data_IF_854668728638
#
_entry.id   IF_854668728638
#
_cell.length_a   1.000
_cell.length_b   1.000
_cell.length_c   1.000
_cell.angle_alpha   90.00
_cell.angle_beta   90.00
_cell.angle_gamma   90.00
#
_symmetry.space_group_name_H-M   'P 1'
#
loop_
_entity.id
_entity.type
_entity.pdbx_description
1 polymer ?
#
# COMPACT_ATOMS: atom_id res chain seq x y z
N UNK A 1 -19.54 17.29 -17.84
CA UNK A 1 -19.51 16.69 -16.50
C UNK A 1 -18.16 15.62 -16.29
N UNK A 2 -17.76 14.50 -17.77
CA UNK A 2 -16.70 13.67 -17.82
C UNK A 2 -14.97 14.26 -17.99
N UNK A 3 -15.21 15.41 -18.37
CA UNK A 3 -13.97 16.07 -18.69
C UNK A 3 -13.13 16.35 -17.45
N UNK A 4 -14.96 17.32 -16.31
CA UNK A 4 -14.19 17.98 -14.99
C UNK A 4 -13.94 16.49 -14.10
N UNK A 5 -14.17 15.43 -14.50
CA UNK A 5 -13.56 13.80 -13.37
C UNK A 5 -12.43 13.71 -14.06
N UNK A 6 -12.08 13.80 -15.46
CA UNK A 6 -11.56 13.33 -16.08
C UNK A 6 -9.70 14.20 -15.60
N UNK A 7 -9.89 15.77 -15.47
CA UNK A 7 -9.07 16.71 -15.11
C UNK A 7 -8.47 15.94 -13.69
N UNK A 8 -9.45 16.15 -12.84
CA UNK A 8 -9.39 15.80 -11.44
C UNK A 8 -8.69 14.37 -10.93
N UNK A 9 -9.27 13.30 -12.11
CA UNK A 9 -8.30 11.98 -11.64
C UNK A 9 -6.25 11.99 -12.26
N UNK A 10 -6.47 13.07 -13.28
CA UNK A 10 -5.21 13.42 -13.62
C UNK A 10 -4.41 14.46 -12.83
N UNK A 11 -5.05 15.44 -11.56
CA UNK A 11 -4.67 15.71 -10.78
C UNK A 11 -4.44 15.18 -9.73
N UNK A 12 -4.86 14.33 -9.37
CA UNK A 12 -4.72 13.12 -7.87
C UNK A 12 -3.80 12.21 -8.87
N UNK A 13 -3.48 12.04 -9.98
CA UNK A 13 -2.71 10.95 -10.62
C UNK A 13 -1.48 11.85 -10.15
N UNK A 14 -1.16 13.19 -10.44
CA UNK A 14 0.22 13.83 -9.99
C UNK A 14 0.82 13.74 -8.80
N UNK A 15 0.04 13.88 -7.63
CA UNK A 15 0.14 13.74 -6.50
C UNK A 15 0.57 12.66 -5.96
N UNK A 16 -0.24 11.22 -6.89
CA UNK A 16 0.64 9.89 -6.49
C UNK A 16 1.65 9.49 -7.12
N UNK A 17 2.34 10.30 -8.00
CA UNK A 17 3.39 10.04 -8.97
C UNK A 17 4.07 10.99 -8.30
N UNK A 18 3.96 12.04 -7.46
CA UNK A 18 5.18 12.59 -6.61
C UNK A 18 5.51 11.72 -5.47
N UNK A 19 4.44 11.14 -4.81
CA UNK A 19 4.72 10.05 -3.84
C UNK A 19 5.73 8.92 -4.07
N UNK A 20 5.42 8.43 -5.15
CA UNK A 20 5.81 7.24 -5.53
C UNK A 20 7.42 7.79 -5.92
N UNK A 21 7.81 9.20 -6.30
CA UNK A 21 9.33 9.65 -6.88
C UNK A 21 9.69 9.94 -5.81
N UNK A 22 8.88 10.30 -4.15
CA UNK A 22 9.42 10.21 -3.26
C UNK A 22 10.46 8.79 -2.45
N UNK A 23 9.42 7.99 -2.29
CA UNK A 23 9.28 6.74 -2.08
C UNK A 23 10.22 5.64 -2.49
N UNK A 24 10.31 5.80 -3.62
CA UNK A 24 10.98 4.70 -4.16
C UNK A 24 12.44 4.81 -4.45
N UNK A 25 13.42 5.62 -4.01
CA UNK A 25 15.00 5.80 -3.76
C UNK A 25 14.88 5.45 -2.28
N UNK A 26 13.84 5.39 -1.29
CA UNK A 26 13.93 4.72 0.27
C UNK A 26 13.64 3.54 -0.01
N UNK A 27 12.93 2.89 -0.88
CA UNK A 27 13.26 1.47 -1.26
C UNK A 27 14.62 1.03 -1.86
N UNK A 28 14.76 1.27 -2.53
CA UNK A 28 16.31 1.01 -3.01
C UNK A 28 17.54 1.43 -1.94
N UNK A 29 17.49 2.46 -0.69
CA UNK A 29 17.99 2.05 0.58
C UNK A 29 17.96 1.02 1.03
N UNK A 30 16.53 1.15 1.79
CA UNK A 30 16.08 -0.25 2.45
C UNK A 30 16.73 -2.21 1.61
N UNK A 31 17.23 -1.80 0.78
CA UNK A 31 17.17 -2.91 -0.16
C UNK A 31 18.58 -3.36 0.40
N UNK A 32 19.60 -2.30 0.59
CA UNK A 32 21.05 -2.25 1.17
C UNK A 32 21.22 -3.19 2.44
N UNK A 33 21.75 -4.49 2.46
CA UNK A 33 22.46 -5.19 3.20
C UNK A 33 22.72 -4.74 4.58
N UNK A 34 22.12 -4.64 5.68
CA UNK A 34 23.11 -4.87 7.14
C UNK A 34 22.34 -3.76 7.71
N UNK A 35 20.95 -2.98 6.81
CA UNK A 35 20.29 -2.16 8.34
C UNK A 35 19.18 -2.94 9.00
N UNK A 36 19.02 -2.90 9.95
CA UNK A 36 17.66 -3.15 11.11
C UNK A 36 16.43 -2.58 10.47
N UNK A 37 16.07 -3.38 9.23
CA UNK A 37 14.77 -2.85 9.03
C UNK A 37 13.41 -3.12 10.32
N UNK A 38 12.98 -1.31 10.24
CA UNK A 38 11.94 -1.05 10.88
C UNK A 38 10.68 -1.56 10.75
N UNK A 39 10.70 -2.26 9.43
CA UNK A 39 9.06 -2.80 9.27
C UNK A 39 9.08 -4.40 9.72
N UNK A 40 9.87 -4.71 10.95
CA UNK A 40 9.75 -6.11 11.64
C UNK A 40 8.62 -5.47 12.93
N UNK A 41 7.09 -5.61 12.55
CA UNK A 41 6.15 -5.35 13.37
C UNK A 41 6.26 -6.45 14.04
N UNK A 42 6.29 -5.89 15.49
CA UNK A 42 6.31 -6.98 16.32
C UNK A 42 4.61 -8.11 16.58
N UNK A 43 5.33 -9.34 15.77
CA UNK A 43 4.56 -10.29 16.38
C UNK A 43 3.68 -10.29 17.58
N UNK A 44 2.52 -10.99 17.48
CA UNK A 44 1.76 -10.57 18.81
C UNK A 44 2.51 -10.83 20.18
N UNK A 45 2.43 -10.30 21.63
CA UNK A 45 3.54 -10.96 22.43
C UNK A 45 3.54 -11.92 22.90
N UNK A 46 4.88 -12.27 22.17
CA UNK A 46 5.42 -13.88 22.62
C UNK A 46 5.25 -14.05 24.16
N UNK A 47 4.83 -15.16 23.69
CA UNK A 47 5.02 -15.85 25.61
C UNK A 47 6.26 -15.73 26.34
N UNK A 48 6.54 -15.81 27.28
CA UNK A 48 7.61 -15.47 27.93
C UNK A 48 8.61 -16.41 28.24
N UNK A 49 7.95 -17.77 27.56
CA UNK A 49 9.01 -18.61 27.07
C UNK A 49 9.36 -18.81 25.30
N UNK A 50 8.55 -17.81 24.78
CA UNK A 50 9.02 -18.22 23.48
C UNK A 50 10.05 -16.98 23.18
N UNK A 51 10.32 -15.94 24.22
CA UNK A 51 11.27 -14.90 24.11
C UNK A 51 12.48 -15.73 24.98
N UNK A 52 12.01 -16.43 25.81
CA UNK A 52 13.25 -16.97 26.52
C UNK A 52 14.12 -18.07 25.53
N UNK A 53 13.28 -19.00 24.80
CA UNK A 53 13.75 -19.99 23.38
C UNK A 53 14.66 -18.79 22.48
N UNK A 54 14.25 -18.06 22.13
CA UNK A 54 14.76 -17.17 21.26
C UNK A 54 16.03 -16.38 21.54
N UNK A 55 16.08 -15.75 23.23
CA UNK A 55 17.41 -15.46 23.52
C UNK A 55 18.57 -16.56 23.95
N UNK A 56 18.25 -17.47 23.77
CA UNK A 56 18.84 -19.28 24.09
C UNK A 56 19.59 -19.25 22.86
N UNK A 57 18.60 -19.64 22.01
CA UNK A 57 19.06 -19.34 20.40
C UNK A 57 20.39 -18.32 19.91
N UNK A 58 19.85 -17.24 20.19
CA UNK A 58 20.62 -16.17 20.09
C UNK A 58 22.11 -16.04 21.00
N UNK A 59 21.89 -16.57 22.23
CA UNK A 59 23.27 -17.17 22.81
C UNK A 59 24.26 -17.92 22.42
N UNK A 60 23.39 -19.34 21.87
CA UNK A 60 24.14 -20.43 21.17
C UNK A 60 24.88 -19.99 19.63
N UNK A 61 24.02 -19.11 19.27
CA UNK A 61 24.85 -18.58 17.83
C UNK A 61 26.03 -17.74 18.18
N UNK A 62 26.17 -16.86 19.09
CA UNK A 62 27.02 -16.28 19.51
C UNK A 62 28.38 -17.21 20.16
N UNK A 63 28.08 -18.19 21.04
CA UNK A 63 28.75 -18.71 21.06
C UNK A 63 29.75 -19.77 19.97
N UNK A 64 28.80 -20.12 18.96
CA UNK A 64 29.53 -20.81 18.06
C UNK A 64 30.32 -19.75 17.34
N UNK A 65 29.75 -18.54 17.19
CA UNK A 65 31.01 -17.43 16.44
C UNK A 65 32.10 -17.49 16.69
N UNK A 66 31.98 -16.85 18.22
CA UNK A 66 33.51 -17.25 19.02
C UNK A 66 34.34 -18.13 19.07
N UNK A 67 33.58 -19.42 19.17
CA UNK A 67 34.12 -20.66 18.90
C UNK A 67 35.05 -20.50 17.74
N UNK A 68 34.19 -20.98 16.32
CA UNK A 68 35.02 -20.57 15.18
C UNK A 68 36.26 -19.52 15.10
N UNK A 69 35.66 -18.66 15.63
CA UNK A 69 36.81 -17.09 15.50
C UNK A 69 38.03 -17.71 16.27
N UNK A 70 37.65 -18.26 17.58
CA UNK A 70 38.99 -18.66 18.17
C UNK A 70 39.82 -20.16 17.69
N UNK A 71 39.48 -20.54 16.64
CA UNK A 71 39.84 -21.76 15.85
C UNK A 71 40.59 -21.44 13.99
N UNK A 72 40.60 -20.05 13.73
CA UNK A 72 40.46 -19.51 12.98
C UNK A 72 39.69 -20.16 11.63
N UNK A 73 38.63 -20.59 12.08
CA UNK A 73 37.23 -20.55 10.84
C UNK A 73 36.64 -19.46 10.78
N UNK A 74 37.00 -18.71 8.91
CA UNK A 74 36.16 -18.46 9.14
C UNK A 74 34.21 -18.91 8.97
N UNK A 75 33.76 -17.75 9.27
CA UNK A 75 32.11 -18.29 9.18
C UNK A 75 31.68 -18.34 8.23
N UNK A 76 31.48 -19.76 7.49
CA UNK A 76 30.43 -19.64 6.57
C UNK A 76 29.00 -19.11 6.25
N UNK A 77 29.17 -18.16 6.26
CA UNK A 77 27.67 -17.50 6.97
C UNK A 77 28.16 -15.98 7.12
N UNK A 78 28.92 -15.01 7.42
CA UNK A 78 29.27 -13.63 7.84
C UNK A 78 28.34 -13.23 6.44
N UNK A 79 27.85 -13.15 6.06
CA UNK A 79 26.30 -12.77 5.42
C UNK A 79 26.04 -11.49 5.42
N UNK A 80 25.86 -10.40 4.77
CA UNK A 80 25.02 -9.25 5.52
C UNK A 80 23.58 -9.52 5.53
N UNK A 81 23.03 -8.83 6.48
CA UNK A 81 21.95 -8.92 7.11
C UNK A 81 20.64 -9.61 5.75
N UNK A 82 20.42 -10.64 5.87
CA UNK A 82 19.63 -11.37 4.30
C UNK A 82 18.35 -9.99 3.73
N UNK A 83 18.69 -9.74 2.44
CA UNK A 83 18.05 -8.94 1.61
C UNK A 83 16.67 -9.24 1.76
N UNK A 84 15.92 -7.90 1.90
CA UNK A 84 14.12 -8.11 2.60
C UNK A 84 13.96 -8.23 1.20
N UNK A 85 13.13 -9.82 1.06
CA UNK A 85 12.33 -10.30 -0.28
C UNK A 85 11.10 -9.63 -0.63
N UNK A 86 10.82 -8.87 0.33
CA UNK A 86 9.70 -8.02 0.22
C UNK A 86 9.64 -6.62 -0.31
N UNK A 87 10.97 -6.21 -0.41
CA UNK A 87 11.20 -4.87 -0.28
C UNK A 87 11.80 -5.19 -2.03
N UNK A 88 12.46 -6.34 -2.16
CA UNK A 88 13.37 -6.73 -3.55
C UNK A 88 11.61 -7.28 -4.89
N UNK A 89 10.53 -7.91 -4.08
CA UNK A 89 9.57 -7.99 -4.73
C UNK A 89 9.08 -6.22 -5.33
N UNK A 90 8.65 -5.81 -4.49
CA UNK A 90 7.68 -4.31 -4.63
C UNK A 90 8.86 -3.51 -5.90
N UNK A 91 9.84 -3.47 -5.64
CA UNK A 91 11.57 -2.98 -6.32
C UNK A 91 10.78 -3.25 -7.69
N UNK A 92 10.68 -4.65 -7.83
CA UNK A 92 10.52 -5.96 -9.62
C UNK A 92 8.93 -4.71 -9.66
N UNK A 93 7.85 -5.35 -9.73
CA UNK A 93 6.46 -4.78 -9.66
C UNK A 93 6.17 -3.80 -9.53
N UNK A 94 7.24 -2.57 -9.12
CA UNK A 94 6.85 -1.15 -9.23
C UNK A 94 7.52 -0.60 -10.52
N UNK A 95 8.41 -1.54 -10.89
CA UNK A 95 9.60 -0.85 -11.98
C UNK A 95 9.09 -1.36 -12.97
N UNK A 96 8.46 -2.94 -13.57
CA UNK A 96 7.53 -3.02 -14.01
C UNK A 96 6.16 -2.64 -14.63
N UNK A 97 5.43 -2.04 -13.55
CA UNK A 97 3.83 -1.35 -13.16
C UNK A 97 4.54 0.43 -14.21
N UNK A 98 5.69 0.85 -13.84
CA UNK A 98 6.20 1.76 -14.18
C UNK A 98 6.53 1.91 -15.85
N UNK A 99 7.00 0.80 -16.24
CA UNK A 99 7.45 0.31 -17.57
C UNK A 99 6.09 0.37 -18.72
N UNK A 100 5.20 -0.63 -17.83
CA UNK A 100 3.70 -0.84 -18.89
C UNK A 100 2.79 0.31 -18.81
N UNK A 101 3.26 1.10 -17.78
CA UNK A 101 1.81 2.23 -17.59
C UNK A 101 2.47 3.86 -18.46
N UNK A 102 3.88 3.69 -18.67
CA UNK A 102 4.56 4.53 -19.87
C UNK A 102 4.24 4.06 -21.02
N UNK A 103 4.43 2.58 -21.22
CA UNK A 103 3.90 2.42 -22.39
C UNK A 103 2.41 2.49 -23.11
N UNK A 104 1.57 2.09 -22.40
CA UNK A 104 -0.03 2.29 -22.14
C UNK A 104 -0.45 3.78 -22.60
N UNK A 105 0.25 5.18 -21.67
CA UNK A 105 0.14 6.05 -21.37
C UNK A 105 0.78 6.70 -23.42
N UNK A 106 1.46 6.29 -23.62
CA UNK A 106 2.31 6.50 -25.15
C UNK A 106 2.10 5.76 -26.02
N UNK A 107 1.18 4.50 -26.10
CA UNK A 107 0.56 3.99 -26.97
C UNK A 107 -0.94 4.86 -27.14
N UNK A 108 -1.62 5.40 -26.16
CA UNK A 108 -2.87 5.56 -26.14
C UNK A 108 -2.68 7.57 -26.80
N UNK A 109 -1.80 7.97 -26.24
CA UNK A 109 -1.60 9.00 -27.11
C UNK A 109 -0.58 8.64 -28.35
N UNK A 110 -0.74 7.97 -29.02
CA UNK A 110 0.25 8.30 -30.07
C UNK A 110 1.75 8.43 -30.45
N UNK A 111 2.52 8.86 -29.24
CA UNK A 111 4.07 8.88 -29.56
C UNK A 111 4.79 7.99 -29.93
N UNK A 112 4.74 6.93 -29.92
CA UNK A 112 5.49 5.95 -30.03
C UNK A 112 6.38 5.41 -28.85
N UNK A 113 6.64 4.55 -28.65
CA UNK A 113 7.54 3.76 -27.67
C UNK A 113 9.08 4.95 -27.09
N UNK A 114 9.02 4.31 -25.71
CA UNK A 114 9.57 5.15 -24.88
C UNK A 114 11.01 4.63 -24.43
N UNK A 115 12.06 5.44 -24.75
CA UNK A 115 13.55 5.11 -24.82
C UNK A 115 13.17 4.40 -23.27
N UNK A 116 14.67 3.33 -23.00
CA UNK A 116 14.84 2.70 -21.60
C UNK A 116 15.16 4.15 -20.65
N UNK A 117 14.67 3.95 -19.59
CA UNK A 117 14.68 4.91 -18.17
C UNK A 117 14.79 4.43 -17.34
N UNK A 118 15.36 5.23 -16.00
CA UNK A 118 15.13 4.92 -14.36
C UNK A 118 13.73 5.16 -14.32
N UNK A 119 13.15 4.35 -13.45
CA UNK A 119 11.98 4.62 -12.66
C UNK A 119 11.41 6.06 -12.46
N UNK A 120 12.66 7.22 -11.46
CA UNK A 120 12.25 8.15 -11.18
C UNK A 120 12.16 9.09 -12.72
N UNK A 121 12.76 8.98 -13.76
CA UNK A 121 12.97 9.75 -14.53
C UNK A 121 11.77 9.37 -15.77
N UNK A 122 11.23 8.04 -15.96
CA UNK A 122 10.25 7.51 -16.59
C UNK A 122 8.41 8.24 -15.74
N UNK A 123 8.44 8.83 -14.59
CA UNK A 123 7.85 9.16 -13.77
C UNK A 123 7.80 10.40 -13.97
N UNK A 124 9.01 11.35 -14.31
CA UNK A 124 9.06 12.60 -14.78
C UNK A 124 8.30 12.86 -15.97
N UNK A 125 8.33 11.83 -16.91
CA UNK A 125 7.92 11.77 -18.55
C UNK A 125 6.52 11.79 -18.30
N UNK A 126 5.98 10.43 -17.26
CA UNK A 126 4.42 10.52 -17.26
C UNK A 126 4.09 11.70 -16.80
N UNK A 127 4.16 12.58 -15.49
CA UNK A 127 4.07 13.84 -15.01
C UNK A 127 3.70 14.51 -16.27
N UNK A 128 4.39 15.18 -17.28
CA UNK A 128 4.27 15.93 -18.14
C UNK A 128 3.37 15.29 -19.34
N UNK A 129 2.94 14.07 -19.18
CA UNK A 129 1.60 13.74 -19.98
C UNK A 129 0.46 13.70 -19.90
N UNK A 130 0.20 14.26 -18.54
CA UNK A 130 -0.97 14.13 -17.46
C UNK A 130 -2.12 15.33 -18.05
N UNK A 131 -1.59 16.86 -18.70
CA UNK A 131 -2.59 17.17 -19.80
C UNK A 131 -2.99 17.00 -20.73
N UNK A 132 -2.45 15.96 -21.00
CA UNK A 132 -2.98 15.14 -22.66
C UNK A 132 -3.93 13.91 -21.98
N UNK A 133 -3.18 13.48 -20.86
CA UNK A 133 -4.03 12.23 -20.33
C UNK A 133 -5.67 12.61 -19.70
N UNK A 134 -5.19 13.89 -19.57
CA UNK A 134 -7.01 14.48 -18.76
C UNK A 134 -7.76 14.64 -20.14
N UNK A 135 -7.73 14.47 -21.18
CA UNK A 135 -8.49 14.82 -22.47
C UNK A 135 -9.04 12.96 -22.99
N UNK A 136 -8.50 11.94 -22.20
CA UNK A 136 -9.21 10.79 -21.99
C UNK A 136 -9.23 10.07 -20.71
N UNK A 137 -10.57 10.36 -20.56
CA UNK A 137 -11.74 9.77 -18.97
C UNK A 137 -10.85 8.71 -18.77
N UNK A 138 -10.91 7.66 -19.38
CA UNK A 138 -10.47 5.85 -19.14
C UNK A 138 -9.14 6.28 -18.73
N UNK A 139 -8.17 6.70 -19.39
CA UNK A 139 -7.31 6.45 -19.58
C UNK A 139 -6.36 7.52 -17.87
N UNK A 140 -7.24 8.50 -17.71
CA UNK A 140 -6.67 9.20 -16.04
C UNK A 140 -7.29 8.40 -15.09
N UNK A 141 -8.27 8.00 -15.50
CA UNK A 141 -8.46 6.46 -14.50
C UNK A 141 -7.87 5.44 -14.23
N UNK A 142 -7.24 4.87 -15.46
CA UNK A 142 -5.84 4.05 -15.21
C UNK A 142 -5.10 4.57 -14.89
N UNK A 143 -4.50 5.95 -15.26
CA UNK A 143 -2.87 5.98 -14.69
C UNK A 143 -3.09 6.26 -12.69
N UNK A 144 -4.07 6.95 -12.40
CA UNK A 144 -4.79 7.00 -11.10
C UNK A 144 -4.36 5.95 -10.59
N UNK A 145 -5.01 4.69 -10.80
CA UNK A 145 -5.13 3.06 -10.06
C UNK A 145 -3.98 2.83 -10.18
N UNK A 146 -3.19 2.72 -11.19
CA UNK A 146 -1.85 2.45 -11.22
C UNK A 146 -0.54 3.14 -10.59
N UNK A 147 -0.80 4.10 -10.69
CA UNK A 147 0.51 5.23 -9.46
C UNK A 147 0.23 4.99 -8.30
N UNK A 148 -1.27 5.08 -7.90
CA UNK A 148 -1.71 4.66 -6.30
C UNK A 148 -1.61 3.38 -6.32
N UNK A 149 -1.87 2.43 -6.96
CA UNK A 149 -1.58 0.73 -6.93
C UNK A 149 -0.02 0.94 -6.42
N UNK A 150 0.73 1.64 -7.18
CA UNK A 150 2.18 1.25 -7.09
C UNK A 150 3.07 2.72 -5.61
N UNK A 151 2.11 3.43 -5.72
CA UNK A 151 2.63 4.16 -4.10
C UNK A 151 2.37 3.05 -3.29
N UNK A 152 1.12 2.76 -3.38
CA UNK A 152 0.84 1.61 -2.04
C UNK A 152 1.94 0.53 -1.80
N UNK A 153 1.99 -0.02 -2.97
CA UNK A 153 2.92 -0.87 -2.83
C UNK A 153 4.57 -0.58 -2.03
N UNK A 154 4.83 0.40 -2.39
CA UNK A 154 6.56 1.07 -2.15
C UNK A 154 5.60 1.53 -0.13
N UNK A 155 4.61 2.23 -0.22
CA UNK A 155 4.82 2.68 1.69
C UNK A 155 3.84 0.91 2.07
N UNK A 156 3.98 0.25 1.82
CA UNK A 156 3.60 -0.94 2.46
C UNK A 156 4.67 -1.65 2.52
N UNK A 157 5.52 -2.09 1.55
CA UNK A 157 7.28 -2.20 1.21
C UNK A 157 7.95 -1.50 2.78
N UNK A 158 7.77 0.12 2.48
CA UNK A 158 8.99 0.57 3.65
C UNK A 158 8.37 0.52 5.26
N UNK A 159 6.93 -0.41 5.54
CA UNK A 159 6.14 -0.43 6.64
C UNK A 159 5.18 0.51 6.90
N UNK A 160 4.48 1.55 6.09
CA UNK A 160 3.83 2.40 6.21
C UNK A 160 2.31 1.57 6.95
N UNK A 161 1.73 1.96 8.35
CA UNK A 161 0.59 1.48 8.05
C UNK A 161 -0.29 2.32 8.04
N UNK A 162 -1.32 2.15 6.98
CA UNK A 162 -2.38 3.07 6.10
C UNK A 162 -3.37 3.87 7.63
N UNK A 163 -3.35 4.87 7.47
CA UNK A 163 -3.91 5.87 8.62
C UNK A 163 -5.45 5.69 8.15
N UNK A 164 -6.26 5.14 9.08
CA UNK A 164 -7.83 4.88 8.97
C UNK A 164 -8.67 5.85 9.78
N UNK A 165 -9.74 6.60 8.53
CA UNK A 165 -10.21 7.65 8.86
C UNK A 165 -11.82 6.73 9.46
N UNK A 166 -12.35 8.04 10.62
CA UNK A 166 -13.42 7.63 10.99
C UNK A 166 -14.49 8.15 10.37
N UNK A 167 -15.73 7.21 9.90
CA UNK A 167 -16.65 7.53 8.91
C UNK A 167 -17.75 7.80 10.21
N UNK A 168 -19.07 9.10 9.58
CA UNK A 168 -19.35 9.48 10.76
C UNK A 168 -20.96 8.53 10.22
N UNK A 169 -21.84 8.22 11.26
CA UNK A 169 -22.80 6.99 11.33
C UNK A 169 -22.33 5.44 12.09
N UNK A 170 -23.77 5.14 11.92
CA UNK A 170 -23.33 3.90 12.65
C UNK A 170 -23.38 2.41 11.82
N UNK A 171 -22.80 1.14 12.12
CA UNK A 171 -22.54 0.18 11.50
C UNK A 171 -24.17 -0.66 10.99
N UNK A 172 -24.61 -0.76 10.18
CA UNK A 172 -26.26 -1.35 9.84
C UNK A 172 -26.59 -2.72 10.41
N UNK A 173 -24.98 -3.31 10.61
CA UNK A 173 -25.80 -4.71 10.91
C UNK A 173 -25.38 -4.71 12.90
N UNK A 174 -24.25 -4.28 13.09
CA UNK A 174 -24.11 -4.67 14.80
C UNK A 174 -24.12 -2.88 15.43
N UNK A 175 -25.02 -1.85 14.81
CA UNK A 175 -25.48 -0.37 15.36
C UNK A 175 -24.50 -0.01 15.52
N UNK A 176 -23.09 -0.25 15.64
CA UNK A 176 -22.17 0.26 16.85
C UNK A 176 -21.64 1.55 15.33
N UNK A 177 -20.52 2.70 16.37
CA UNK A 177 -19.80 3.68 15.64
C UNK A 177 -18.92 3.39 14.98
N UNK A 178 -18.43 2.20 14.67
CA UNK A 178 -17.20 1.56 14.33
C UNK A 178 -16.59 1.15 12.58
N UNK A 179 -17.52 2.32 11.71
CA UNK A 179 -17.05 2.51 10.19
C UNK A 179 -16.04 3.42 10.32
N UNK A 180 -14.54 2.25 9.64
CA UNK A 180 -13.69 3.45 9.14
C UNK A 180 -13.50 3.22 7.80
N UNK A 181 -12.93 4.53 6.81
CA UNK A 181 -12.78 4.05 5.98
C UNK A 181 -11.06 3.63 5.64
N UNK A 182 -10.95 2.96 4.65
CA UNK A 182 -9.61 2.95 4.12
C UNK A 182 -9.42 3.42 3.11
N UNK A 183 -8.55 4.45 3.45
CA UNK A 183 -8.11 5.14 2.17
C UNK A 183 -8.10 4.44 0.61
N UNK A 184 -6.37 3.65 1.13
CA UNK A 184 -6.11 2.28 1.09
C UNK A 184 -6.81 1.76 -0.33
N UNK A 185 -7.89 1.12 0.25
CA UNK A 185 -8.41 0.31 -0.71
C UNK A 185 -9.88 1.23 -1.15
N UNK A 186 -10.28 2.19 -0.85
CA UNK A 186 -11.60 2.75 -1.03
C UNK A 186 -12.70 1.76 -0.45
N UNK A 187 -11.95 1.54 0.65
CA UNK A 187 -13.40 0.81 0.90
C UNK A 187 -13.74 1.24 2.74
N UNK A 188 -15.25 1.44 3.01
CA UNK A 188 -15.56 1.56 4.33
C UNK A 188 -15.53 -0.20 4.96
N UNK A 189 -15.07 -0.30 6.11
CA UNK A 189 -15.02 -1.43 7.32
C UNK A 189 -15.71 -0.99 8.34
N UNK A 190 -16.80 -2.47 8.65
CA UNK A 190 -16.63 -2.51 10.45
C UNK A 190 -15.57 -3.03 11.25
N UNK A 191 -15.22 -1.86 11.87
CA UNK A 191 -13.79 -2.67 12.77
C UNK A 191 -14.27 -3.28 14.32
N UNK A 192 -15.82 -3.37 14.27
CA UNK A 192 -15.88 -3.97 15.40
C UNK A 192 -15.53 -5.44 15.36
N UNK A 193 -15.29 -6.45 15.79
CA UNK A 193 -14.46 -7.94 15.67
C UNK A 193 -15.82 -8.92 16.00
N UNK A 194 -16.98 -7.99 16.59
CA UNK A 194 -17.87 -9.27 16.48
C UNK A 194 -18.82 -8.83 15.51
N UNK A 195 -18.70 -8.13 14.59
CA UNK A 195 -19.53 -7.65 13.63
C UNK A 195 -19.49 -8.59 12.49
N UNK A 196 -20.90 -9.21 12.21
CA UNK A 196 -21.44 -9.85 10.97
C UNK A 196 -22.37 -9.66 10.04
N UNK A 197 -22.26 -9.49 9.07
CA UNK A 197 -23.11 -9.14 8.18
C UNK A 197 -24.15 -10.09 7.85
N UNK A 198 -25.57 -10.04 7.46
CA UNK A 198 -26.71 -11.02 7.04
C UNK A 198 -26.40 -11.21 5.59
N UNK A 199 -25.96 -10.90 4.93
CA UNK A 199 -25.30 -11.86 3.24
C UNK A 199 -24.83 -12.87 3.75
N UNK A 200 -25.48 -13.86 2.98
CA UNK A 200 -25.16 -14.85 2.86
C UNK A 200 -23.56 -15.55 2.03
N UNK A 201 -23.24 -15.03 0.99
CA UNK A 201 -22.90 -15.01 -0.20
C UNK A 201 -21.26 -14.48 0.44
N UNK A 202 -21.06 -13.70 1.48
CA UNK A 202 -20.02 -12.33 2.26
C UNK A 202 -19.22 -13.32 2.38
N UNK A 203 -17.93 -13.65 2.54
CA UNK A 203 -16.97 -14.33 3.43
C UNK A 203 -17.05 -13.73 4.73
N UNK A 204 -17.50 -12.80 5.08
CA UNK A 204 -17.96 -11.91 6.60
C UNK A 204 -18.19 -12.81 7.66
N UNK A 205 -18.97 -13.50 6.97
CA UNK A 205 -20.32 -14.84 7.84
C UNK A 205 -19.58 -15.45 8.64
N UNK A 206 -18.47 -16.35 7.80
CA UNK A 206 -17.93 -17.30 7.93
C UNK A 206 -16.48 -17.69 8.83
N UNK A 207 -15.67 -16.29 8.01
CA UNK A 207 -14.67 -16.06 8.29
C UNK A 207 -13.73 -15.06 9.52
N UNK A 208 -13.52 -15.77 10.64
CA UNK A 208 -13.53 -14.49 11.37
C UNK A 208 -11.79 -13.45 11.15
N UNK A 209 -11.60 -13.97 10.26
CA UNK A 209 -10.48 -12.78 9.26
C UNK A 209 -10.86 -11.92 8.47
N UNK A 210 -12.25 -12.11 7.86
CA UNK A 210 -12.58 -11.19 7.18
C UNK A 210 -13.58 -10.63 7.59
N UNK A 211 -14.00 -9.01 6.96
CA UNK A 211 -15.14 -8.05 7.39
C UNK A 211 -15.81 -8.08 6.34
N UNK A 212 -16.90 -7.79 6.93
CA UNK A 212 -17.64 -6.75 5.67
C UNK A 212 -16.92 -5.40 5.02
N UNK A 213 -16.63 -5.52 3.71
CA UNK A 213 -16.17 -4.45 3.44
C UNK A 213 -17.06 -3.57 2.10
N UNK A 214 -17.35 -2.45 2.25
CA UNK A 214 -18.43 -1.59 1.38
C UNK A 214 -17.31 -0.87 0.59
N UNK A 215 -16.79 -1.32 -0.76
CA UNK A 215 -16.30 -0.86 -2.16
C UNK A 215 -16.78 0.46 -2.24
N UNK A 216 -16.30 1.66 -2.78
CA UNK A 216 -16.29 3.03 -3.21
C UNK A 216 -17.66 2.85 -3.71
N UNK A 217 -18.24 2.24 -4.96
CA UNK A 217 -18.89 1.88 -5.08
C UNK A 217 -20.86 1.55 -4.73
N UNK A 218 -20.45 1.28 -3.33
CA UNK A 218 -21.42 0.88 -2.05
C UNK A 218 -21.48 2.02 -1.14
N UNK A 219 -20.83 3.23 -1.25
CA UNK A 219 -20.46 4.20 -0.34
C UNK A 219 -21.95 4.94 -0.21
N UNK A 220 -22.66 4.98 -1.29
CA UNK A 220 -24.17 5.64 -1.44
C UNK A 220 -24.99 4.85 -0.66
N UNK A 221 -24.97 3.26 -1.25
CA UNK A 221 -25.97 2.58 -0.11
C UNK A 221 -25.60 2.41 1.07
N UNK A 222 -24.62 2.52 1.47
CA UNK A 222 -24.14 2.60 2.98
C UNK A 222 -24.68 4.19 3.70
N UNK A 223 -24.25 4.65 3.28
CA UNK A 223 -24.72 6.24 3.60
C UNK A 223 -26.46 5.96 3.73
N UNK A 224 -27.12 5.85 3.20
CA UNK A 224 -28.59 5.34 3.37
C UNK A 224 -29.02 5.02 4.26
N UNK A 225 -27.87 3.85 4.89
CA UNK A 225 -28.25 2.89 5.74
C UNK A 225 -27.29 3.16 7.66
N UNK A 226 -26.53 4.21 7.18
CA UNK A 226 -25.96 4.44 8.28
C UNK A 226 -26.57 5.33 9.02
N UNK A 227 -27.10 6.73 8.17
CA UNK A 227 -26.90 7.86 8.93
C UNK A 227 -25.77 8.85 8.58
N UNK A 228 -24.44 8.25 7.45
CA UNK A 228 -23.18 8.17 6.99
C UNK A 228 -23.88 9.10 5.71
N UNK A 229 -23.20 10.47 5.21
CA UNK A 229 -23.10 11.06 4.20
C UNK A 229 -22.11 10.64 3.41
N UNK A 230 -22.42 10.42 2.06
CA UNK A 230 -21.29 9.94 0.98
C UNK A 230 -20.52 10.91 0.60
N UNK A 231 -20.81 12.11 0.39
CA UNK A 231 -20.15 12.76 -0.24
C UNK A 231 -18.91 13.51 1.36
N UNK A 232 -19.29 13.23 2.37
CA UNK A 232 -18.52 13.16 3.96
C UNK A 232 -17.61 12.12 3.62
N UNK A 233 -18.01 10.85 3.01
CA UNK A 233 -16.90 9.80 2.92
C UNK A 233 -16.27 10.04 2.24
N UNK A 234 -16.13 10.16 1.21
CA UNK A 234 -15.97 10.45 -0.05
C UNK A 234 -14.25 12.03 0.38
N UNK A 235 -15.19 12.49 0.76
CA UNK A 235 -14.05 14.21 1.07
C UNK A 235 -13.06 13.59 2.34
N UNK A 236 -13.75 12.73 3.43
CA UNK A 236 -12.60 12.00 4.31
C UNK A 236 -11.40 11.03 3.68
N UNK A 237 -12.14 10.32 3.10
CA UNK A 237 -11.23 9.22 2.10
C UNK A 237 -10.24 10.56 1.14
N UNK A 238 -10.50 11.41 0.41
CA UNK A 238 -10.13 12.20 -0.47
C UNK A 238 -8.99 12.84 0.36
N UNK A 239 -8.80 13.64 1.46
CA UNK A 239 -8.33 14.53 2.65
C UNK A 239 -7.48 13.67 3.19
N UNK A 240 -7.63 12.37 3.38
CA UNK A 240 -6.66 11.67 3.66
C UNK A 240 -4.99 11.04 3.13
N UNK A 241 -6.23 10.90 1.70
CA UNK A 241 -5.15 10.61 0.62
C UNK A 241 -4.14 12.14 0.74
N UNK A 242 -4.79 13.03 0.61
CA UNK A 242 -3.90 14.44 0.69
C UNK A 242 -2.92 14.41 1.73
N UNK A 243 -3.32 14.30 2.91
CA UNK A 243 -2.72 14.55 3.95
C UNK A 243 -1.10 13.43 4.18
N UNK A 244 -1.46 12.48 3.43
CA UNK A 244 0.25 11.04 3.56
C UNK A 244 0.95 11.60 2.16
N UNK A 245 0.86 12.26 1.40
CA UNK A 245 1.19 13.10 0.60
C UNK A 245 2.69 14.06 0.80
#
# INVERSE_FOLDING_TARGET
MTTDLATQHAARATLWIDVLRRQFPELLEELVPGRPSTATRPSAPRSPAARQARADRDRADRADILWNEQHGLSPIGGGAAPINLRVSDAIRDITDGVVELEEAVRDKLRLGRPPRAAVPDRLRRLTRLLDQVAQHPALAQHVLDESRRMARRCGAALGDAEALVRVTGRCPWCDSVSLRAFPAWRAVLCVNPGCRCTEQDCPCATNPGHRHSWAETAWARLAAVSGADAASIAALVNDAEAGDA
#
